data_IF_024679670349
#
_entry.id   IF_024679670349
#
_cell.length_a   1.000
_cell.length_b   1.000
_cell.length_c   1.000
_cell.angle_alpha   90.00
_cell.angle_beta   90.00
_cell.angle_gamma   90.00
#
_symmetry.space_group_name_H-M   'P 1'
#
loop_
_entity.id
_entity.type
_entity.pdbx_description
1 polymer ?
#
# COMPACT_ATOMS: atom_id res chain seq x y z
N UNK A 1 -13.42 -5.02 19.31
CA UNK A 1 -14.84 -4.41 19.37
C UNK A 1 -13.86 -3.68 19.03
N UNK A 2 -14.52 -2.41 17.51
CA UNK A 2 -13.87 -1.80 16.71
C UNK A 2 -14.78 0.11 16.78
N UNK A 3 -13.79 0.54 16.87
CA UNK A 3 -13.87 1.88 17.47
C UNK A 3 -13.45 2.48 15.80
N UNK A 4 -14.56 3.54 15.92
CA UNK A 4 -14.29 4.49 14.78
C UNK A 4 -14.12 5.94 15.18
N UNK A 5 -12.71 6.71 15.20
CA UNK A 5 -12.31 7.98 15.52
C UNK A 5 -12.69 9.01 14.32
N UNK A 6 -13.79 9.84 14.60
CA UNK A 6 -13.60 11.18 14.16
C UNK A 6 -12.18 12.01 13.48
N UNK A 7 -12.02 12.67 12.02
CA UNK A 7 -10.95 13.06 11.95
C UNK A 7 -11.57 14.65 12.17
N UNK A 8 -10.34 15.69 12.41
CA UNK A 8 -11.26 17.31 12.89
C UNK A 8 -11.35 17.39 11.44
N UNK A 9 -10.48 17.73 10.50
CA UNK A 9 -10.48 18.20 9.16
C UNK A 9 -11.85 17.70 8.35
N UNK A 10 -12.28 16.56 8.19
CA UNK A 10 -12.31 15.53 7.31
C UNK A 10 -13.72 14.82 7.79
N UNK A 11 -14.94 14.55 7.22
CA UNK A 11 -15.99 14.06 7.26
C UNK A 11 -15.97 12.61 7.62
N UNK A 12 -14.28 11.51 7.05
CA UNK A 12 -13.91 10.42 6.86
C UNK A 12 -13.52 10.09 8.38
N UNK A 13 -13.32 8.91 8.78
CA UNK A 13 -13.09 8.49 10.15
C UNK A 13 -12.14 7.24 10.13
N UNK A 14 -11.41 7.16 11.17
CA UNK A 14 -10.16 6.04 11.43
C UNK A 14 -10.22 5.43 12.10
N UNK A 15 -10.76 3.81 11.86
CA UNK A 15 -10.96 3.19 12.72
C UNK A 15 -9.51 2.22 13.20
N UNK A 16 -9.56 1.63 14.28
CA UNK A 16 -8.67 0.71 15.48
C UNK A 16 -9.50 -0.36 15.71
N UNK A 17 -8.34 -1.09 16.33
CA UNK A 17 -9.04 -1.71 17.72
C UNK A 17 -9.20 -1.12 19.03
N UNK A 18 -10.01 -1.47 19.52
CA UNK A 18 -10.70 -1.04 21.13
C UNK A 18 -9.78 -1.17 22.20
N UNK A 19 -8.87 -2.07 22.50
CA UNK A 19 -7.84 -2.10 23.35
C UNK A 19 -6.45 -0.79 22.76
N UNK A 20 -6.37 -0.78 21.29
CA UNK A 20 -5.51 0.45 20.55
C UNK A 20 -6.39 1.70 21.01
N UNK A 21 -7.31 1.94 20.80
CA UNK A 21 -8.42 3.15 21.24
C UNK A 21 -7.98 3.17 22.96
N UNK A 22 -8.32 1.98 23.62
CA UNK A 22 -7.95 2.42 25.12
C UNK A 22 -6.74 3.35 25.31
N UNK A 23 -5.94 2.61 25.11
CA UNK A 23 -4.58 2.85 25.11
C UNK A 23 -4.03 4.29 24.55
N UNK A 24 -4.68 4.76 23.58
CA UNK A 24 -4.50 6.36 22.80
C UNK A 24 -5.21 7.37 24.30
N UNK A 25 -6.61 6.60 24.56
CA UNK A 25 -6.96 7.27 25.58
C UNK A 25 -5.94 7.68 26.72
N UNK A 26 -5.13 6.44 27.40
CA UNK A 26 -5.36 6.24 28.55
C UNK A 26 -3.52 6.44 29.02
N UNK A 27 -2.67 6.70 27.66
CA UNK A 27 -1.37 6.99 27.61
C UNK A 27 -1.02 8.71 28.13
N UNK A 28 -0.29 8.85 29.19
CA UNK A 28 -0.64 10.30 29.58
C UNK A 28 0.40 11.10 28.54
N UNK A 29 0.91 10.73 27.65
CA UNK A 29 1.96 11.62 26.75
C UNK A 29 0.70 12.12 25.96
N UNK A 30 0.17 11.31 25.09
CA UNK A 30 -1.07 11.21 24.08
C UNK A 30 -2.03 11.94 24.98
N UNK A 31 -2.47 11.58 25.96
CA UNK A 31 -3.64 12.67 26.57
C UNK A 31 -3.05 13.88 26.68
N UNK A 32 -2.40 14.42 27.31
CA UNK A 32 -1.58 15.68 27.36
C UNK A 32 -1.61 16.66 26.04
N UNK A 33 -1.91 15.85 24.68
CA UNK A 33 -1.46 16.46 23.77
C UNK A 33 -2.88 16.27 23.00
N UNK A 34 -3.91 15.85 23.71
CA UNK A 34 -5.44 15.40 23.48
C UNK A 34 -5.41 14.60 21.82
N UNK A 35 -4.81 14.15 21.86
CA UNK A 35 -3.96 12.96 20.75
C UNK A 35 -5.08 12.45 20.01
N UNK A 36 -6.32 12.15 20.18
CA UNK A 36 -7.31 11.37 19.77
C UNK A 36 -8.42 12.84 19.43
N UNK A 37 -8.57 13.47 19.53
CA UNK A 37 -8.93 14.95 19.59
C UNK A 37 -8.68 15.38 18.20
N UNK A 38 -6.90 15.65 18.47
CA UNK A 38 -6.28 16.54 17.00
C UNK A 38 -5.75 15.23 15.73
N UNK A 39 -6.28 14.12 15.90
CA UNK A 39 -6.51 13.22 15.35
C UNK A 39 -6.95 13.76 13.59
N UNK A 40 -6.23 14.17 12.29
CA UNK A 40 -6.60 15.02 10.30
C UNK A 40 -6.38 13.89 9.85
N UNK A 41 -7.08 13.80 9.12
CA UNK A 41 -6.76 13.26 7.49
C UNK A 41 -5.61 14.07 6.61
N UNK A 42 -4.77 13.32 6.94
CA UNK A 42 -3.35 14.43 5.65
C UNK A 42 -4.17 14.54 4.45
N UNK A 43 -2.93 15.00 3.15
CA UNK A 43 -3.16 14.78 1.76
C UNK A 43 -2.96 13.50 1.37
N UNK A 44 -2.02 12.29 1.89
CA UNK A 44 -2.17 11.32 1.48
C UNK A 44 -3.14 9.88 2.27
N UNK A 45 -3.98 10.81 2.69
CA UNK A 45 -5.32 9.93 2.85
C UNK A 45 -4.73 8.93 4.03
N UNK A 46 -4.05 9.57 5.33
CA UNK A 46 -3.91 8.83 6.16
C UNK A 46 -4.09 9.46 7.82
N UNK A 47 -4.57 9.33 8.71
CA UNK A 47 -5.17 9.92 10.06
C UNK A 47 -3.29 10.25 10.62
N UNK A 48 -3.16 11.73 10.98
CA UNK A 48 -1.76 12.09 11.63
C UNK A 48 -2.38 13.36 12.81
N UNK A 49 -1.49 12.92 13.69
CA UNK A 49 -1.19 14.24 14.25
C UNK A 49 -0.22 15.36 13.94
N UNK A 50 -0.41 16.18 14.07
CA UNK A 50 0.94 17.18 13.46
C UNK A 50 0.63 18.73 14.36
N UNK A 51 1.94 19.31 14.94
CA UNK A 51 1.60 20.03 15.43
C UNK A 51 3.28 21.02 15.20
N UNK A 52 2.84 22.06 15.14
CA UNK A 52 4.35 23.07 14.79
C UNK A 52 3.92 24.27 15.92
N UNK A 53 5.21 24.40 16.12
CA UNK A 53 5.51 25.46 17.10
C UNK A 53 6.94 26.19 16.50
N UNK A 54 7.03 27.72 16.91
CA UNK A 54 8.20 28.67 16.52
C UNK A 54 9.37 28.52 17.61
N UNK A 55 10.24 28.55 17.41
CA UNK A 55 11.62 28.00 18.12
C UNK A 55 12.22 29.75 18.33
N UNK A 56 12.76 29.62 19.53
CA UNK A 56 13.52 31.03 19.43
C UNK A 56 14.80 31.39 18.72
N UNK A 57 15.04 30.59 17.58
CA UNK A 57 15.87 30.75 16.59
C UNK A 57 15.38 31.29 15.25
N UNK A 58 13.57 31.52 15.15
CA UNK A 58 13.02 31.73 14.07
C UNK A 58 12.27 30.61 13.37
N UNK A 59 13.28 29.72 13.21
CA UNK A 59 12.45 28.24 12.32
C UNK A 59 11.31 27.47 13.38
N UNK A 60 10.52 26.39 12.80
CA UNK A 60 9.90 26.02 12.90
C UNK A 60 9.98 24.26 13.17
N UNK A 61 9.73 24.00 14.45
CA UNK A 61 9.68 22.39 15.06
C UNK A 61 8.08 21.90 14.47
N UNK A 62 8.12 21.28 13.86
CA UNK A 62 6.84 20.06 13.62
C UNK A 62 7.09 18.65 14.58
N UNK A 63 6.53 18.52 15.26
CA UNK A 63 5.95 16.78 15.73
C UNK A 63 4.46 16.54 14.75
N UNK A 64 5.51 15.05 14.05
CA UNK A 64 4.52 14.22 13.28
C UNK A 64 3.82 12.96 13.58
N UNK A 65 3.04 12.71 13.91
CA UNK A 65 2.88 11.31 14.77
C UNK A 65 1.55 10.25 13.98
N UNK A 66 1.69 9.24 13.05
CA UNK A 66 1.61 9.29 12.10
C UNK A 66 0.47 7.62 12.61
N UNK A 67 -0.59 8.09 12.77
CA UNK A 67 -1.26 6.13 13.58
C UNK A 67 -1.03 4.93 13.43
N UNK A 68 -0.94 4.42 11.89
CA UNK A 68 -0.46 3.71 11.53
C UNK A 68 0.76 2.94 11.81
N UNK A 69 1.49 4.03 12.13
CA UNK A 69 2.98 3.85 12.46
C UNK A 69 2.75 3.72 13.85
N UNK A 70 2.06 4.51 14.65
CA UNK A 70 2.65 4.62 15.89
C UNK A 70 2.00 3.08 16.56
N UNK A 71 0.72 2.83 16.01
CA UNK A 71 0.12 1.12 16.09
C UNK A 71 0.99 0.38 15.76
N UNK A 72 1.68 0.16 14.56
CA UNK A 72 2.52 -0.90 14.30
C UNK A 72 3.52 -0.90 15.18
N UNK A 73 4.50 -0.06 15.71
CA UNK A 73 5.44 0.21 16.45
C UNK A 73 4.74 -0.05 17.66
N UNK A 74 3.54 -0.01 18.38
CA UNK A 74 3.58 -0.48 20.15
C UNK A 74 3.05 -1.63 20.00
N UNK A 75 2.05 -2.34 19.12
CA UNK A 75 1.27 -3.56 18.96
C UNK A 75 1.82 -4.54 17.71
N UNK A 76 2.08 -4.21 16.81
CA UNK A 76 3.02 -5.36 16.30
C UNK A 76 4.58 -5.91 16.47
N UNK A 77 4.30 -7.31 16.60
CA UNK A 77 5.35 -8.01 16.60
C UNK A 77 6.28 -7.53 15.57
N UNK A 78 7.62 -7.43 15.29
CA UNK A 78 8.15 -7.77 14.17
C UNK A 78 8.91 -9.02 14.07
N UNK A 79 8.58 -9.51 13.04
CA UNK A 79 9.00 -10.95 13.07
C UNK A 79 10.67 -10.39 12.49
N UNK A 80 11.18 -11.60 12.90
CA UNK A 80 13.09 -11.97 12.84
C UNK A 80 13.09 -11.54 11.50
N UNK A 81 12.43 -12.38 10.32
CA UNK A 81 12.99 -12.60 9.30
C UNK A 81 12.62 -11.45 8.31
N UNK A 82 11.62 -10.36 8.93
CA UNK A 82 11.28 -9.16 7.87
C UNK A 82 12.35 -7.67 8.00
N UNK A 83 12.88 -7.85 7.73
CA UNK A 83 13.84 -6.36 7.34
C UNK A 83 13.51 -5.50 6.92
N UNK A 84 11.90 -5.32 6.78
CA UNK A 84 11.25 -4.29 6.25
C UNK A 84 10.86 -3.46 7.76
N UNK A 85 11.29 -2.22 7.36
CA UNK A 85 11.19 -0.94 8.81
C UNK A 85 10.09 -0.16 8.41
N UNK A 86 8.67 -0.75 7.43
CA UNK A 86 7.85 0.40 6.91
C UNK A 86 6.58 -0.21 7.33
N UNK A 87 5.05 0.26 7.38
CA UNK A 87 3.99 -0.01 7.66
C UNK A 87 3.51 -0.44 6.18
N UNK A 88 3.19 -1.51 5.93
CA UNK A 88 1.87 -1.80 4.92
C UNK A 88 0.37 -2.09 5.35
N UNK A 89 -0.30 -1.39 4.75
CA UNK A 89 -1.74 -1.17 4.80
C UNK A 89 -2.29 -2.34 3.77
N UNK A 90 -2.66 -3.75 4.50
CA UNK A 90 -3.04 -4.77 3.89
C UNK A 90 -4.26 -4.76 2.75
N UNK A 91 -5.39 -4.09 3.35
CA UNK A 91 -6.81 -3.72 2.44
C UNK A 91 -6.25 -2.78 1.71
N UNK A 92 -5.44 -2.05 2.34
CA UNK A 92 -4.74 -0.05 1.58
C UNK A 92 -6.19 0.87 1.51
N UNK A 93 -7.20 0.62 2.68
CA UNK A 93 -7.93 1.26 3.11
C UNK A 93 -7.20 2.15 4.21
N UNK A 94 -6.50 3.62 3.71
CA UNK A 94 -5.69 4.44 4.91
C UNK A 94 -5.77 4.60 5.79
N UNK A 95 -7.02 4.58 6.51
CA UNK A 95 -8.01 4.92 7.54
C UNK A 95 -7.71 3.48 8.24
N UNK A 96 -7.62 2.08 7.80
CA UNK A 96 -7.89 1.39 8.44
C UNK A 96 -6.62 0.51 9.03
N UNK A 97 -6.68 1.43 10.60
CA UNK A 97 -5.24 1.52 11.55
C UNK A 97 -5.95 0.34 12.71
N UNK A 98 -6.10 -1.00 12.06
CA UNK A 98 -6.34 -1.80 12.97
C UNK A 98 -4.94 -2.88 12.05
N UNK A 99 -4.72 -3.60 14.05
CA UNK A 99 -3.41 -4.66 14.15
C UNK A 99 -3.82 -5.45 12.38
N UNK A 100 -4.99 -6.27 12.79
CA UNK A 100 -4.85 -7.23 11.51
C UNK A 100 -4.83 -6.63 10.03
N UNK A 101 -4.51 -5.59 9.95
CA UNK A 101 -4.51 -4.80 9.11
C UNK A 101 -3.11 -3.97 8.32
N UNK A 102 -2.07 -4.08 9.60
CA UNK A 102 -1.03 -3.57 8.98
C UNK A 102 -0.32 -4.77 9.79
N UNK A 103 1.35 -4.65 8.55
CA UNK A 103 1.83 -5.22 8.51
C UNK A 103 3.55 -4.59 8.32
N UNK A 104 5.35 -4.99 9.03
CA UNK A 104 5.71 -4.70 8.93
C UNK A 104 6.33 -4.81 6.99
N UNK A 105 7.11 -4.28 6.31
CA UNK A 105 6.76 -4.43 4.96
C UNK A 105 7.82 -3.62 4.54
N UNK A 106 8.78 -4.18 3.10
CA UNK A 106 10.12 -3.19 2.81
C UNK A 106 9.28 -2.24 1.57
N UNK A 107 10.00 -1.34 0.84
CA UNK A 107 9.52 -0.27 -0.50
C UNK A 107 8.73 -1.20 -1.40
N UNK A 108 9.45 -2.19 -1.95
CA UNK A 108 9.07 -2.68 -2.66
C UNK A 108 8.13 -3.41 -3.01
N UNK A 109 7.71 -4.35 -1.66
CA UNK A 109 6.34 -4.74 -1.40
C UNK A 109 4.89 -3.88 -1.20
N UNK A 110 5.50 -2.56 -0.36
CA UNK A 110 4.15 -1.48 -0.37
C UNK A 110 4.01 -1.22 -1.87
N UNK A 111 4.68 -0.55 -3.20
CA UNK A 111 5.18 -0.84 -4.12
C UNK A 111 4.19 -1.62 -4.98
N UNK A 112 4.33 -2.80 -5.02
CA UNK A 112 3.51 -3.94 -5.80
C UNK A 112 2.31 -3.85 -4.73
N UNK A 113 1.81 -3.36 -4.08
CA UNK A 113 0.34 -3.94 -3.29
C UNK A 113 -0.22 -1.98 -3.16
N UNK A 114 0.51 -0.98 -3.90
CA UNK A 114 -0.26 -0.04 -3.96
C UNK A 114 -0.55 0.27 -5.15
N UNK A 115 -1.75 0.86 -5.83
CA UNK A 115 -2.16 1.21 -6.78
C UNK A 115 -0.83 2.47 -7.44
N UNK A 116 -0.29 1.64 -8.59
CA UNK A 116 0.10 2.23 -9.26
C UNK A 116 -0.94 3.12 -10.86
N UNK A 117 -0.55 4.37 -11.14
CA UNK A 117 -0.76 4.67 -12.61
C UNK A 117 -0.07 4.05 -13.61
N UNK A 118 -1.72 3.46 -14.44
CA UNK A 118 -0.67 2.19 -15.42
C UNK A 118 -0.16 3.46 -16.44
N UNK A 119 0.84 2.42 -17.47
CA UNK A 119 1.35 3.40 -18.64
C UNK A 119 0.30 3.60 -20.01
N UNK A 120 0.68 3.74 -20.82
CA UNK A 120 -0.16 4.04 -22.28
C UNK A 120 -0.77 2.97 -22.60
N UNK A 121 -0.21 1.53 -22.30
CA UNK A 121 -0.68 0.23 -22.63
C UNK A 121 -1.83 -0.07 -21.76
N UNK A 122 -1.95 0.86 -20.18
CA UNK A 122 -2.97 0.22 -19.42
C UNK A 122 -2.40 -0.59 -18.68
N UNK A 123 -1.42 -1.32 -19.06
CA UNK A 123 -0.82 -2.47 -18.03
C UNK A 123 0.57 -2.24 -17.58
N UNK A 124 0.38 -2.93 -16.28
CA UNK A 124 2.06 -2.82 -15.37
C UNK A 124 2.82 -3.85 -15.87
N UNK A 125 3.92 -3.23 -16.38
CA UNK A 125 5.19 -4.36 -16.76
C UNK A 125 4.87 -4.40 -18.59
N UNK A 126 4.15 -3.99 -18.86
CA UNK A 126 3.86 -3.79 -20.57
C UNK A 126 4.44 -2.73 -21.39
N UNK A 127 5.20 -2.85 -22.03
CA UNK A 127 5.48 -1.78 -22.52
C UNK A 127 5.41 -2.04 -24.48
N UNK A 128 4.72 -1.00 -25.06
CA UNK A 128 4.18 -1.26 -26.12
C UNK A 128 5.65 -0.88 -27.29
N UNK A 129 6.15 -1.53 -28.46
CA UNK A 129 7.55 -1.71 -29.07
C UNK A 129 6.69 -1.77 -30.61
N UNK A 130 6.74 -0.40 -31.40
CA UNK A 130 6.13 -0.66 -32.62
C UNK A 130 4.52 -1.68 -32.76
N UNK A 131 4.76 -2.59 -33.50
CA UNK A 131 3.63 -3.23 -33.21
C UNK A 131 3.35 -4.62 -32.19
N UNK A 132 4.69 -4.87 -31.27
CA UNK A 132 4.62 -5.75 -30.04
C UNK A 132 4.01 -5.23 -29.04
N UNK A 133 3.74 -6.05 -28.05
CA UNK A 133 4.09 -5.52 -26.36
C UNK A 133 4.83 -6.58 -25.73
N UNK A 134 5.59 -5.83 -24.96
CA UNK A 134 7.16 -6.44 -24.00
C UNK A 134 6.20 -6.57 -22.66
N UNK A 135 6.40 -7.68 -22.23
CA UNK A 135 6.71 -7.88 -21.16
C UNK A 135 7.66 -7.91 -20.46
N UNK A 136 7.58 -7.19 -18.86
CA UNK A 136 8.54 -7.10 -18.38
C UNK A 136 8.92 -7.03 -16.23
N UNK A 137 9.21 -7.65 -16.04
CA UNK A 137 9.14 -7.52 -14.56
C UNK A 137 10.58 -7.49 -13.58
N UNK A 138 10.38 -6.33 -12.61
CA UNK A 138 12.22 -6.74 -12.37
C UNK A 138 12.13 -7.09 -11.04
N UNK A 139 13.01 -7.73 -10.33
CA UNK A 139 13.27 -8.58 -9.29
C UNK A 139 14.86 -8.54 -9.00
N UNK A 140 14.92 -7.82 -7.49
CA UNK A 140 16.24 -7.10 -6.93
C UNK A 140 16.75 -6.41 -7.76
N UNK A 141 15.77 -5.52 -8.14
CA UNK A 141 16.46 -4.29 -9.11
C UNK A 141 17.19 -5.05 -10.71
N UNK A 142 16.97 -5.82 -11.30
CA UNK A 142 17.32 -6.60 -12.36
C UNK A 142 15.74 -6.91 -13.03
N UNK A 143 15.62 -6.42 -14.36
CA UNK A 143 14.78 -6.45 -15.51
C UNK A 143 14.71 -8.25 -15.68
N UNK A 144 13.50 -8.70 -15.73
CA UNK A 144 13.72 -10.34 -16.06
C UNK A 144 12.55 -9.74 -17.41
N UNK A 145 12.92 -10.10 -18.66
CA UNK A 145 12.11 -9.96 -19.71
C UNK A 145 11.56 -11.46 -20.19
N UNK A 146 10.03 -11.47 -20.01
CA UNK A 146 8.95 -12.12 -20.36
C UNK A 146 8.10 -12.98 -21.40
N UNK A 147 8.82 -11.80 -22.70
CA UNK A 147 8.30 -12.29 -23.95
C UNK A 147 7.73 -10.79 -24.54
N UNK A 148 7.69 -11.21 -26.02
CA UNK A 148 6.95 -10.15 -26.82
C UNK A 148 5.48 -11.13 -27.11
N UNK A 149 4.48 -10.02 -26.96
CA UNK A 149 3.21 -10.23 -26.86
C UNK A 149 2.61 -9.42 -28.72
N UNK A 150 1.32 -10.41 -28.68
CA UNK A 150 1.02 -9.85 -29.93
C UNK A 150 -0.22 -8.60 -29.51
N UNK A 151 -1.11 -9.07 -28.38
CA UNK A 151 -1.64 -8.05 -27.58
C UNK A 151 -0.95 -7.21 -26.30
N UNK A 152 -1.81 -6.39 -26.09
CA UNK A 152 -1.05 -5.81 -24.31
C UNK A 152 -1.80 -6.98 -23.44
N UNK A 153 -3.23 -7.63 -23.90
CA UNK A 153 -3.67 -8.50 -22.44
C UNK A 153 -2.98 -9.82 -22.87
N UNK A 154 -2.18 -10.75 -23.46
CA UNK A 154 -1.01 -11.46 -23.42
C UNK A 154 -0.15 -11.01 -23.00
N UNK A 155 0.68 -9.87 -22.98
CA UNK A 155 2.05 -9.64 -22.28
C UNK A 155 1.25 -9.35 -20.49
N UNK A 156 -0.08 -8.70 -20.35
CA UNK A 156 -0.54 -8.46 -18.91
C UNK A 156 -0.51 -9.59 -18.22
N UNK A 157 -0.93 -10.85 -18.65
CA UNK A 157 -1.30 -12.50 -18.00
C UNK A 157 -0.27 -12.67 -18.10
N UNK A 158 0.93 -12.35 -19.13
CA UNK A 158 2.45 -13.50 -18.42
C UNK A 158 3.05 -12.63 -17.09
N UNK A 159 2.74 -11.32 -17.33
CA UNK A 159 3.33 -10.19 -16.12
C UNK A 159 2.67 -10.98 -14.83
N UNK A 160 1.20 -11.46 -14.83
CA UNK A 160 0.71 -11.97 -13.59
C UNK A 160 1.34 -13.37 -13.15
N UNK A 161 1.37 -13.53 -14.45
CA UNK A 161 1.74 -15.57 -13.92
C UNK A 161 2.96 -14.96 -13.28
N UNK A 162 4.02 -14.38 -13.63
CA UNK A 162 5.49 -14.29 -13.58
C UNK A 162 5.06 -13.34 -11.89
N UNK A 163 4.54 -12.87 -11.77
CA UNK A 163 4.38 -11.92 -10.15
C UNK A 163 3.95 -12.61 -9.31
N UNK A 164 2.78 -13.77 -9.69
CA UNK A 164 2.06 -14.62 -8.87
C UNK A 164 3.18 -15.36 -8.13
N UNK A 165 4.61 -16.06 -9.33
CA UNK A 165 5.00 -16.81 -9.21
C UNK A 165 6.61 -16.63 -8.05
N UNK A 166 6.48 -15.15 -7.80
CA UNK A 166 7.69 -14.65 -7.53
C UNK A 166 7.24 -13.86 -6.54
N UNK A 167 5.82 -13.23 -6.18
CA UNK A 167 5.65 -12.52 -5.59
C UNK A 167 4.29 -12.86 -4.28
N UNK A 168 3.73 -14.06 -5.18
CA UNK A 168 1.91 -14.39 -4.53
C UNK A 168 0.93 -13.26 -5.38
N UNK A 169 -0.02 -13.45 -4.65
CA UNK A 169 -1.20 -12.58 -4.97
C UNK A 169 -0.96 -11.58 -4.34
N UNK A 170 -0.53 -10.50 -5.25
CA UNK A 170 -0.32 -9.29 -4.54
C UNK A 170 -1.71 -8.05 -5.41
N UNK A 171 -1.94 -6.84 -4.82
CA UNK A 171 -3.30 -6.08 -4.84
C UNK A 171 -3.23 -5.25 -6.11
N UNK A 172 -1.82 -5.15 -6.79
CA UNK A 172 -2.00 -4.66 -8.08
C UNK A 172 -1.39 -5.33 -9.49
N UNK A 173 -1.95 -6.46 -9.25
CA UNK A 173 -2.21 -7.22 -10.42
C UNK A 173 -3.28 -6.61 -11.65
N UNK A 174 -2.78 -7.09 -13.19
CA UNK A 174 -3.26 -6.41 -13.82
C UNK A 174 -4.44 -6.90 -14.12
N UNK A 175 -5.91 -6.41 -14.50
CA UNK A 175 -7.05 -6.56 -14.80
C UNK A 175 -7.25 -6.98 -16.33
N UNK A 176 -7.46 -8.49 -16.56
CA UNK A 176 -7.74 -8.76 -17.87
C UNK A 176 -8.76 -9.59 -17.86
N UNK A 177 -9.84 -8.93 -19.20
CA UNK A 177 -11.49 -9.78 -19.13
C UNK A 177 -11.10 -11.41 -19.33
N UNK A 178 -11.97 -11.89 -18.73
CA UNK A 178 -12.47 -13.61 -18.74
C UNK A 178 -12.53 -13.99 -20.08
N UNK A 179 -13.18 -13.08 -20.58
CA UNK A 179 -12.93 -13.38 -22.35
C UNK A 179 -11.81 -13.17 -23.04
N UNK A 180 -10.98 -12.29 -22.68
CA UNK A 180 -9.85 -12.45 -23.28
C UNK A 180 -8.66 -13.59 -22.79
N UNK A 181 -9.23 -14.03 -21.63
CA UNK A 181 -8.25 -14.88 -20.52
C UNK A 181 -8.81 -16.57 -21.63
N UNK A 182 -9.52 -16.81 -22.06
CA UNK A 182 -10.57 -17.88 -22.59
C UNK A 182 -9.91 -17.78 -23.96
N UNK A 183 -10.28 -16.85 -24.95
CA UNK A 183 -9.99 -16.63 -26.29
C UNK A 183 -8.10 -16.88 -26.59
N UNK A 184 -7.36 -16.45 -25.29
CA UNK A 184 -6.00 -17.00 -25.21
C UNK A 184 -5.57 -18.33 -25.04
N UNK A 185 -6.33 -18.59 -23.95
CA UNK A 185 -6.21 -20.22 -23.87
C UNK A 185 -6.91 -20.95 -24.80
N UNK A 186 -7.45 -20.46 -25.54
CA UNK A 186 -8.07 -21.73 -26.96
C UNK A 186 -6.97 -21.94 -27.95
N UNK A 187 -6.25 -20.20 -28.02
CA UNK A 187 -5.19 -20.09 -29.01
C UNK A 187 -3.85 -20.86 -28.74
N UNK A 188 -4.01 -21.45 -26.97
CA UNK A 188 -2.48 -22.02 -27.29
C UNK A 188 -3.09 -23.39 -27.04
N UNK A 189 -3.77 -23.72 -27.12
CA UNK A 189 -4.26 -25.22 -27.47
C UNK A 189 -4.43 -25.78 -28.19
N UNK A 190 -4.48 -24.57 -29.08
CA UNK A 190 -4.73 -25.33 -31.39
C UNK A 190 -3.81 -24.90 -31.85
N UNK A 191 -2.20 -24.97 -30.89
CA UNK A 191 -1.25 -24.66 -31.91
C UNK A 191 -0.52 -26.57 -31.23
#
# INVERSE_FOLDING_TARGET
>A
MLIKIQLKNSPNQVIVDDFVYEYLCSNPYLKSIDFVYNLREHSSGRAVFQKSWKQSNGKYKTDTIYLHKFVAENFLKKEEDNEGTLIRIINGNRLDCRIKNLAYSNRSEIKRNTRTSTNKTGYIGVLKEKNRYKAVIYKDRKPIFLGSYTTAEEAALAYNKKSIELFGKTRNLNKVSESSIKKIEEIEQGE
#
